data_IF_827580753223
#
_entry.id   IF_827580753223
#
_cell.length_a   1.000
_cell.length_b   1.000
_cell.length_c   1.000
_cell.angle_alpha   90.00
_cell.angle_beta   90.00
_cell.angle_gamma   90.00
#
_symmetry.space_group_name_H-M   'P 1'
#
loop_
_entity.id
_entity.type
_entity.pdbx_description
1 polymer ?
#
# COMPACT_ATOMS: atom_id res chain seq x y z
N UNK A 1 23.91 -44.37 -18.32
CA UNK A 1 22.68 -43.91 -18.85
C UNK A 1 21.55 -44.85 -17.75
N UNK A 2 20.97 -44.27 -16.49
CA UNK A 2 19.79 -44.97 -16.28
C UNK A 2 19.28 -44.31 -15.23
N UNK A 3 18.69 -42.75 -15.62
CA UNK A 3 17.67 -42.09 -14.55
C UNK A 3 16.88 -42.97 -13.65
N UNK A 4 17.18 -43.36 -12.99
CA UNK A 4 15.99 -43.79 -12.06
C UNK A 4 14.88 -43.05 -11.62
N UNK A 5 13.77 -42.93 -12.41
CA UNK A 5 12.46 -42.12 -12.12
C UNK A 5 11.88 -43.56 -11.23
N UNK A 6 12.01 -42.87 -9.88
CA UNK A 6 11.22 -43.23 -8.73
C UNK A 6 9.65 -42.81 -9.13
N UNK A 7 9.03 -43.47 -9.74
CA UNK A 7 7.56 -43.45 -9.80
C UNK A 7 7.14 -43.79 -8.69
N UNK A 8 6.09 -42.69 -8.45
CA UNK A 8 5.55 -42.53 -6.76
C UNK A 8 4.38 -43.62 -6.98
N UNK A 9 4.60 -44.77 -6.86
CA UNK A 9 3.45 -45.68 -7.18
C UNK A 9 2.55 -45.18 -5.79
N UNK A 10 1.49 -45.11 -6.18
CA UNK A 10 0.51 -44.48 -4.73
C UNK A 10 -0.63 -45.88 -4.95
N UNK A 11 -0.66 -46.24 -3.61
CA UNK A 11 -1.43 -47.51 -3.82
C UNK A 11 -2.77 -47.13 -3.42
N UNK A 12 -4.09 -47.67 -4.44
CA UNK A 12 -5.19 -46.76 -4.55
C UNK A 12 -6.10 -47.68 -4.91
N UNK A 13 -7.60 -47.63 -5.60
CA UNK A 13 -8.14 -48.04 -5.90
C UNK A 13 -8.74 -47.62 -7.58
N UNK A 14 -8.81 -48.68 -8.49
CA UNK A 14 -8.81 -48.70 -10.22
C UNK A 14 -10.08 -48.28 -10.23
N UNK A 15 -10.24 -47.25 -10.54
CA UNK A 15 -11.82 -46.64 -11.37
C UNK A 15 -11.73 -47.19 -12.39
N UNK A 16 -11.10 -47.52 -13.01
CA UNK A 16 -11.73 -48.25 -14.62
C UNK A 16 -12.24 -50.32 -14.25
N UNK A 17 -11.64 -50.88 -13.06
CA UNK A 17 -11.95 -52.01 -12.55
C UNK A 17 -12.44 -52.41 -11.33
N UNK A 18 -12.53 -51.41 -10.30
CA UNK A 18 -12.78 -51.56 -9.01
C UNK A 18 -11.66 -52.29 -8.06
N UNK A 19 -10.88 -52.50 -9.08
CA UNK A 19 -9.51 -53.20 -8.03
C UNK A 19 -8.73 -52.27 -6.97
N UNK A 20 -8.86 -52.86 -5.62
CA UNK A 20 -8.47 -52.12 -4.80
C UNK A 20 -6.74 -52.40 -4.58
N UNK A 21 -6.20 -51.59 -3.76
CA UNK A 21 -5.12 -52.28 -3.26
C UNK A 21 -4.31 -52.33 -4.27
N UNK A 22 -4.46 -51.49 -5.61
CA UNK A 22 -2.94 -51.68 -6.47
C UNK A 22 -2.63 -50.28 -7.15
N UNK A 23 -1.23 -50.52 -7.80
CA UNK A 23 -0.89 -49.05 -8.01
C UNK A 23 -1.54 -48.68 -9.13
N UNK A 24 -1.79 -47.46 -8.86
CA UNK A 24 -2.81 -46.33 -9.88
C UNK A 24 -1.51 -45.42 -10.23
N UNK A 25 -2.30 -45.35 -11.58
CA UNK A 25 -1.79 -43.87 -12.46
C UNK A 25 -2.44 -42.95 -12.79
N UNK A 26 -2.63 -41.75 -12.70
CA UNK A 26 -3.64 -41.07 -13.40
C UNK A 26 -3.26 -40.99 -15.18
N UNK A 27 -4.52 -41.13 -15.66
CA UNK A 27 -4.45 -41.18 -17.42
C UNK A 27 -5.83 -40.66 -17.46
N UNK A 28 -5.67 -39.96 -18.63
CA UNK A 28 -6.76 -39.48 -19.62
C UNK A 28 -7.60 -40.20 -19.96
N UNK A 29 -8.79 -40.23 -20.44
CA UNK A 29 -9.79 -41.23 -20.56
C UNK A 29 -10.99 -40.35 -21.08
N UNK A 30 -11.11 -40.25 -22.55
CA UNK A 30 -12.12 -39.33 -23.21
C UNK A 30 -12.30 -38.00 -22.78
N UNK A 31 -13.05 -37.60 -21.43
CA UNK A 31 -12.98 -35.96 -21.29
C UNK A 31 -12.80 -35.91 -19.67
N UNK A 32 -12.09 -37.05 -19.21
CA UNK A 32 -12.11 -36.68 -17.79
C UNK A 32 -10.78 -37.52 -17.29
N UNK A 33 -10.13 -37.42 -16.26
CA UNK A 33 -8.63 -37.47 -15.64
C UNK A 33 -9.04 -38.48 -14.54
N UNK A 34 -8.68 -39.70 -14.53
CA UNK A 34 -8.74 -41.09 -13.72
C UNK A 34 -7.89 -41.99 -12.66
N UNK A 35 -7.65 -42.36 -12.08
CA UNK A 35 -6.81 -43.67 -11.32
C UNK A 35 -7.03 -44.60 -12.27
N UNK A 36 -5.67 -45.18 -12.56
CA UNK A 36 -6.05 -46.49 -13.06
C UNK A 36 -5.00 -47.55 -13.18
N UNK A 37 -5.42 -48.92 -12.76
CA UNK A 37 -3.87 -49.62 -12.71
C UNK A 37 -3.09 -50.38 -13.67
N UNK A 38 -2.46 -50.53 -13.79
CA UNK A 38 -0.86 -50.96 -14.96
C UNK A 38 -1.65 -51.59 -16.10
N UNK A 39 -2.78 -53.03 -15.67
CA UNK A 39 -3.26 -53.68 -16.11
C UNK A 39 -4.74 -52.79 -17.18
N UNK A 40 -5.36 -52.12 -16.56
CA UNK A 40 -6.09 -51.19 -17.63
C UNK A 40 -5.32 -49.93 -18.11
N UNK A 41 -4.56 -49.88 -18.12
CA UNK A 41 -3.44 -48.78 -18.89
C UNK A 41 -2.91 -49.46 -20.12
N UNK A 42 -2.45 -50.90 -19.57
CA UNK A 42 -2.04 -51.42 -21.23
C UNK A 42 -2.89 -52.38 -21.96
N UNK A 43 -4.55 -52.51 -21.32
CA UNK A 43 -5.02 -53.33 -22.00
C UNK A 43 -6.35 -52.48 -23.17
N UNK A 44 -6.40 -50.84 -22.41
CA UNK A 44 -6.90 -49.76 -23.12
C UNK A 44 -6.14 -49.24 -23.82
N UNK A 45 -4.52 -49.05 -23.72
CA UNK A 45 -3.87 -48.60 -24.60
C UNK A 45 -3.60 -46.95 -23.68
N UNK A 46 -4.03 -46.62 -22.44
CA UNK A 46 -4.05 -45.05 -22.41
C UNK A 46 -2.90 -44.76 -21.58
N UNK A 47 -2.59 -43.18 -22.31
CA UNK A 47 -0.89 -42.91 -21.88
C UNK A 47 -1.65 -42.25 -20.34
N UNK A 48 0.11 -42.59 -19.60
CA UNK A 48 -0.45 -41.85 -18.17
C UNK A 48 0.86 -40.41 -18.23
N UNK A 49 -0.58 -39.71 -17.28
CA UNK A 49 0.34 -38.16 -17.05
C UNK A 49 1.35 -38.21 -16.37
N UNK A 50 2.42 -38.47 -16.24
CA UNK A 50 3.44 -37.78 -15.63
C UNK A 50 3.47 -36.42 -15.46
N UNK A 51 2.52 -36.03 -14.05
CA UNK A 51 2.87 -34.55 -13.61
C UNK A 51 4.88 -34.55 -12.74
N UNK A 52 5.42 -34.66 -13.81
CA UNK A 52 7.36 -34.07 -13.97
C UNK A 52 7.53 -33.00 -14.57
N UNK A 53 6.10 -31.92 -14.77
CA UNK A 53 7.06 -30.42 -14.62
C UNK A 53 7.46 -29.79 -13.34
N UNK A 54 8.50 -30.37 -13.10
CA UNK A 54 8.95 -30.06 -12.07
C UNK A 54 9.09 -28.14 -12.84
N UNK A 55 8.20 -27.47 -12.37
CA UNK A 55 8.33 -26.34 -12.87
C UNK A 55 9.59 -25.98 -11.74
N UNK A 56 10.83 -25.71 -12.20
CA UNK A 56 11.78 -25.29 -11.80
C UNK A 56 11.86 -23.58 -11.82
N UNK A 57 10.50 -23.22 -10.71
CA UNK A 57 10.70 -21.99 -10.41
C UNK A 57 12.14 -21.82 -9.69
N UNK A 58 12.67 -21.28 -10.44
CA UNK A 58 14.10 -20.22 -9.87
C UNK A 58 13.24 -19.57 -9.31
N UNK A 59 12.58 -19.32 -7.77
CA UNK A 59 12.20 -18.12 -7.72
C UNK A 59 13.14 -17.58 -7.02
N UNK A 60 14.07 -16.88 -8.28
CA UNK A 60 15.07 -15.77 -7.65
C UNK A 60 14.23 -15.02 -6.74
N UNK A 61 14.26 -15.01 -5.66
CA UNK A 61 14.05 -14.05 -4.73
C UNK A 61 15.03 -13.27 -5.07
N UNK A 62 14.25 -12.15 -6.13
CA UNK A 62 14.62 -10.52 -6.01
C UNK A 62 13.90 -10.51 -5.31
N UNK A 63 14.23 -10.11 -3.94
CA UNK A 63 13.87 -9.09 -2.98
C UNK A 63 13.83 -7.82 -3.59
N UNK A 64 12.41 -7.36 -4.13
CA UNK A 64 11.68 -6.98 -5.06
C UNK A 64 11.57 -5.48 -3.74
N UNK A 65 12.64 -5.02 -3.74
CA UNK A 65 12.44 -3.41 -2.87
C UNK A 65 11.65 -3.19 -4.11
N UNK A 66 10.81 -2.88 -4.36
CA UNK A 66 9.83 -2.18 -4.63
C UNK A 66 9.87 -1.00 -3.45
N UNK A 67 10.40 -0.42 -3.51
CA UNK A 67 10.19 1.16 -2.96
C UNK A 67 9.26 1.73 -4.60
N UNK A 68 7.69 0.73 -4.51
CA UNK A 68 6.60 1.60 -5.27
C UNK A 68 6.95 3.09 -4.60
N UNK A 69 7.43 3.46 -5.31
CA UNK A 69 7.48 5.26 -5.35
C UNK A 69 6.24 5.48 -6.13
N UNK A 70 4.83 5.08 -4.74
CA UNK A 70 3.85 5.49 -5.06
C UNK A 70 3.53 6.78 -4.25
N UNK A 71 4.52 8.03 -4.68
CA UNK A 71 4.25 9.53 -4.58
C UNK A 71 3.17 9.71 -5.41
N UNK A 72 2.05 10.20 -4.64
CA UNK A 72 0.94 10.92 -4.98
C UNK A 72 1.93 11.77 -5.76
N UNK A 73 1.02 12.63 -7.27
CA UNK A 73 1.62 13.68 -7.57
C UNK A 73 1.15 14.80 -7.07
N UNK A 74 2.14 15.58 -6.83
CA UNK A 74 1.91 16.71 -6.02
C UNK A 74 2.28 16.62 -4.22
N UNK A 75 2.85 15.63 -4.12
CA UNK A 75 3.09 15.63 -2.53
C UNK A 75 4.98 16.55 -2.58
N UNK A 76 4.50 17.59 -1.90
CA UNK A 76 6.50 18.20 -1.34
C UNK A 76 7.58 16.74 -1.29
N UNK A 77 8.18 16.52 -2.09
CA UNK A 77 9.18 15.60 -2.01
C UNK A 77 9.86 15.48 -0.32
N UNK A 78 9.94 16.79 0.03
CA UNK A 78 10.92 16.94 1.05
C UNK A 78 9.62 17.46 2.62
N UNK A 79 10.02 16.80 4.08
CA UNK A 79 9.42 17.19 4.88
C UNK A 79 10.31 17.99 6.11
N UNK A 80 9.91 19.07 6.93
CA UNK A 80 11.19 19.35 7.94
C UNK A 80 11.14 18.29 9.20
N UNK A 81 12.16 18.44 8.87
CA UNK A 81 12.71 17.01 10.24
C UNK A 81 12.47 17.54 11.78
N UNK A 82 12.12 16.20 12.71
CA UNK A 82 11.07 16.52 13.79
C UNK A 82 12.25 17.24 14.72
N UNK A 83 13.70 17.01 15.38
CA UNK A 83 14.75 17.64 15.79
C UNK A 83 15.37 19.02 15.05
N UNK A 84 14.38 19.75 14.29
CA UNK A 84 15.04 20.65 13.10
C UNK A 84 15.41 21.84 14.32
N UNK A 85 14.87 21.60 15.44
CA UNK A 85 15.68 22.87 16.55
C UNK A 85 16.33 22.71 16.85
N UNK A 86 17.04 21.38 17.77
CA UNK A 86 18.04 21.14 18.57
C UNK A 86 19.09 21.45 17.39
N UNK A 87 19.46 21.03 15.91
CA UNK A 87 20.47 21.05 14.78
C UNK A 87 20.46 22.08 15.27
N UNK A 88 19.39 23.77 14.85
CA UNK A 88 20.07 24.77 14.88
C UNK A 88 20.20 25.31 15.89
N UNK A 89 20.28 25.21 17.03
CA UNK A 89 21.00 24.94 18.36
C UNK A 89 22.37 25.15 18.81
N UNK A 90 22.84 23.60 18.11
CA UNK A 90 23.86 23.08 17.78
C UNK A 90 24.74 23.75 16.67
N UNK A 91 24.39 24.17 15.79
CA UNK A 91 24.68 24.65 15.12
C UNK A 91 25.68 26.30 14.96
N UNK A 92 24.34 26.81 15.44
CA UNK A 92 24.72 27.87 16.58
C UNK A 92 25.64 28.08 17.59
N UNK A 93 26.10 26.85 18.40
CA UNK A 93 26.28 27.11 19.41
C UNK A 93 28.24 27.07 19.11
N UNK A 94 28.67 26.05 18.03
CA UNK A 94 29.75 25.69 17.15
C UNK A 94 30.19 27.04 16.62
N UNK A 95 29.17 27.36 16.43
CA UNK A 95 29.67 29.12 15.50
C UNK A 95 29.78 29.71 16.61
N UNK A 96 29.20 29.99 17.74
CA UNK A 96 29.57 30.86 18.93
C UNK A 96 28.73 31.86 18.78
N UNK A 97 27.80 32.00 18.01
CA UNK A 97 26.57 33.06 17.56
C UNK A 97 26.25 33.35 18.73
N UNK A 98 25.76 34.46 19.11
CA UNK A 98 24.22 35.11 19.85
C UNK A 98 22.99 35.38 19.22
N UNK A 99 22.06 34.59 19.68
CA UNK A 99 20.83 34.23 19.15
C UNK A 99 20.44 36.39 18.20
N UNK A 100 20.80 37.06 19.05
CA UNK A 100 21.06 38.41 17.90
C UNK A 100 21.61 38.40 16.97
N UNK A 101 22.60 37.97 16.93
CA UNK A 101 24.07 37.71 15.65
C UNK A 101 23.40 36.62 15.03
N UNK A 102 22.70 35.92 14.93
CA UNK A 102 21.86 34.84 14.45
C UNK A 102 20.82 36.01 13.26
N UNK A 103 20.05 36.35 14.46
CA UNK A 103 18.63 37.38 13.94
C UNK A 103 19.57 38.11 12.69
N UNK A 104 20.61 39.12 12.64
CA UNK A 104 21.01 39.76 12.26
C UNK A 104 21.33 39.43 10.96
N UNK A 105 22.21 38.33 10.92
CA UNK A 105 22.71 37.40 9.69
C UNK A 105 21.43 36.82 8.74
N UNK A 106 20.42 36.54 9.45
CA UNK A 106 19.37 35.38 8.45
C UNK A 106 18.50 37.14 8.14
N UNK A 107 18.76 38.37 8.67
CA UNK A 107 17.50 39.43 8.61
C UNK A 107 16.15 39.09 9.27
N UNK A 108 15.90 38.55 10.29
CA UNK A 108 15.00 38.08 11.33
C UNK A 108 14.84 38.65 12.63
N UNK A 109 13.40 38.86 13.20
CA UNK A 109 13.54 39.01 14.28
C UNK A 109 13.91 38.05 15.33
N UNK A 110 14.52 38.56 16.21
CA UNK A 110 14.97 37.88 17.32
C UNK A 110 13.70 36.59 17.67
N UNK A 111 13.05 37.22 18.55
CA UNK A 111 11.22 36.34 18.77
C UNK A 111 10.90 35.42 17.71
N UNK A 112 11.63 35.51 16.53
CA UNK A 112 11.25 34.50 15.69
C UNK A 112 12.11 33.24 15.70
N UNK A 113 13.63 33.80 15.70
CA UNK A 113 14.57 32.66 16.12
C UNK A 113 14.53 32.26 17.65
N UNK A 114 14.19 33.06 18.17
CA UNK A 114 13.65 31.61 19.72
C UNK A 114 12.59 31.25 19.90
N UNK A 115 11.75 31.51 18.89
CA UNK A 115 10.26 30.18 18.62
C UNK A 115 11.10 29.16 17.87
N UNK A 116 11.66 29.32 16.90
CA UNK A 116 12.17 28.28 16.31
C UNK A 116 13.73 27.37 16.88
N UNK A 117 14.14 27.84 18.35
CA UNK A 117 15.11 26.84 18.60
C UNK A 117 14.48 26.64 20.00
N UNK A 118 13.18 26.83 19.82
CA UNK A 118 12.11 26.08 21.24
C UNK A 118 11.17 25.03 20.59
N UNK A 119 11.45 24.75 19.24
CA UNK A 119 11.21 24.00 18.79
C UNK A 119 9.07 24.35 18.10
N UNK A 120 9.17 25.44 17.78
CA UNK A 120 7.92 25.81 17.26
C UNK A 120 8.15 26.11 15.87
N UNK A 121 7.01 25.64 15.32
CA UNK A 121 7.61 25.64 13.26
C UNK A 121 6.82 27.19 13.02
N UNK A 122 7.46 28.13 12.48
CA UNK A 122 7.20 29.23 11.91
C UNK A 122 7.23 29.12 10.53
N UNK A 123 7.18 30.28 9.79
CA UNK A 123 6.69 30.34 8.54
C UNK A 123 8.18 29.37 7.65
N UNK A 124 8.03 28.72 6.52
CA UNK A 124 8.63 28.19 5.73
C UNK A 124 10.45 28.79 5.04
N UNK A 125 9.61 29.96 4.87
CA UNK A 125 10.70 30.88 4.28
C UNK A 125 11.69 31.48 5.42
N UNK A 126 11.44 31.82 6.78
CA UNK A 126 12.42 31.66 7.53
C UNK A 126 12.93 29.97 7.58
N UNK A 127 12.98 29.01 7.74
CA UNK A 127 13.30 28.20 7.82
C UNK A 127 14.51 27.51 6.80
N UNK A 128 13.93 28.05 5.63
CA UNK A 128 14.80 27.93 4.43
C UNK A 128 15.66 29.05 4.51
N UNK A 129 15.65 30.54 5.27
CA UNK A 129 16.89 31.20 5.14
C UNK A 129 18.15 30.98 6.01
N UNK A 130 17.66 30.33 7.39
CA UNK A 130 17.91 29.80 8.38
C UNK A 130 19.23 28.47 8.37
N UNK A 131 18.42 27.70 7.12
CA UNK A 131 19.25 26.59 6.28
C UNK A 131 20.15 26.97 5.53
N UNK A 132 19.95 28.01 4.99
CA UNK A 132 21.11 28.32 3.84
C UNK A 132 22.40 29.19 5.15
N UNK A 133 21.95 29.95 5.96
CA UNK A 133 23.06 30.67 6.83
C UNK A 133 23.88 30.07 7.30
N UNK A 134 23.20 28.81 8.30
CA UNK A 134 24.00 27.66 8.27
C UNK A 134 24.65 26.67 8.06
N UNK A 135 24.15 26.57 6.40
CA UNK A 135 24.69 25.50 5.72
C UNK A 135 23.96 24.02 5.98
N UNK A 136 23.02 24.23 6.73
CA UNK A 136 22.96 22.81 7.38
C UNK A 136 21.01 22.07 6.43
N UNK A 137 21.05 20.53 6.08
CA UNK A 137 19.73 20.39 5.91
C UNK A 137 19.02 20.25 7.19
N UNK A 138 18.05 21.21 7.25
CA UNK A 138 17.19 20.75 7.74
C UNK A 138 15.76 20.19 7.68
N UNK A 139 15.41 19.95 6.07
CA UNK A 139 14.79 18.87 4.97
C UNK A 139 15.07 17.29 4.89
N UNK A 140 13.99 16.59 5.08
CA UNK A 140 14.56 15.04 4.43
C UNK A 140 13.56 14.69 3.99
N UNK A 141 13.43 14.15 2.85
CA UNK A 141 12.99 12.86 1.78
C UNK A 141 11.60 12.16 2.94
N UNK A 142 10.88 12.06 2.48
CA UNK A 142 9.48 11.74 3.16
C UNK A 142 10.05 10.30 2.90
N UNK A 143 10.11 9.49 4.09
CA UNK A 143 9.75 8.14 4.37
C UNK A 143 8.54 8.16 4.57
N UNK A 144 7.46 7.53 4.14
CA UNK A 144 6.57 6.68 4.72
C UNK A 144 7.08 5.61 5.92
N UNK A 145 7.05 6.24 7.57
CA UNK A 145 6.83 5.38 7.91
C UNK A 145 5.69 4.61 8.76
N UNK A 146 5.04 4.60 8.63
CA UNK A 146 3.26 4.28 8.36
C UNK A 146 3.02 3.55 7.50
N UNK A 147 3.23 2.64 6.56
CA UNK A 147 2.59 1.53 6.13
C UNK A 147 1.81 0.86 6.83
N UNK A 148 0.55 1.35 6.88
CA UNK A 148 -0.87 0.41 7.70
C UNK A 148 -0.74 -1.09 6.70
N UNK A 149 0.12 -1.54 6.74
CA UNK A 149 0.08 -3.26 5.45
C UNK A 149 -1.09 -3.37 5.75
N UNK A 150 -2.36 -3.34 5.17
CA UNK A 150 -3.72 -3.31 4.56
C UNK A 150 -2.95 -4.79 4.27
N UNK A 151 -3.38 -5.89 5.18
CA UNK A 151 -3.14 -7.09 4.68
C UNK A 151 -4.72 -7.02 3.37
N UNK A 152 -4.27 -7.96 2.25
CA UNK A 152 -4.86 -7.86 1.12
C UNK A 152 -6.41 -8.87 1.29
N UNK A 153 -7.45 -8.33 1.21
CA UNK A 153 -8.11 -9.06 1.49
C UNK A 153 -8.64 -10.20 0.88
N UNK A 154 -8.02 -11.46 1.97
CA UNK A 154 -8.43 -12.81 0.64
C UNK A 154 -9.98 -12.79 0.01
N UNK A 155 -9.64 -13.19 -1.19
CA UNK A 155 -10.57 -12.89 -2.35
C UNK A 155 -12.23 -13.26 -1.59
N UNK A 156 -12.96 -12.40 -0.93
CA UNK A 156 -14.27 -12.55 -0.38
C UNK A 156 -14.79 -13.52 -1.35
N UNK A 157 -15.24 -14.45 -1.30
CA UNK A 157 -16.42 -15.02 -2.03
C UNK A 157 -17.43 -14.01 -2.15
N UNK A 158 -17.92 -14.01 -3.33
CA UNK A 158 -19.29 -13.39 -3.32
C UNK A 158 -20.09 -14.09 -2.63
N UNK A 159 -21.16 -12.80 -1.87
CA UNK A 159 -21.96 -13.17 -1.00
C UNK A 159 -22.98 -13.23 -1.71
N UNK A 160 -24.06 -14.07 -1.54
CA UNK A 160 -25.12 -13.70 -2.58
C UNK A 160 -26.31 -12.43 -2.44
N UNK A 161 -25.72 -11.70 -1.32
CA UNK A 161 -26.12 -10.27 -1.23
C UNK A 161 -24.99 -8.99 -1.79
N UNK A 162 -23.86 -9.65 -2.27
CA UNK A 162 -22.92 -8.70 -3.64
C UNK A 162 -23.73 -8.66 -5.13
N UNK A 163 -24.24 -9.82 -4.97
CA UNK A 163 -25.02 -10.25 -6.43
C UNK A 163 -26.30 -9.37 -6.64
N UNK A 164 -26.33 -8.11 -6.56
CA UNK A 164 -27.65 -7.45 -7.05
C UNK A 164 -27.96 -7.96 -8.96
N UNK A 165 -28.54 -9.12 -8.88
CA UNK A 165 -29.24 -9.53 -9.54
C UNK A 165 -30.55 -8.82 -9.73
N UNK A 166 -30.38 -7.58 -10.25
CA UNK A 166 -31.56 -6.87 -10.54
C UNK A 166 -31.22 -7.19 -12.44
N UNK A 167 -32.32 -7.75 -13.10
CA UNK A 167 -32.86 -7.51 -14.38
C UNK A 167 -32.59 -6.13 -15.09
N UNK A 168 -31.61 -5.89 -15.74
CA UNK A 168 -31.65 -4.47 -16.35
C UNK A 168 -33.22 -4.21 -16.97
N UNK A 169 -34.22 -3.65 -16.41
CA UNK A 169 -34.93 -2.52 -16.96
C UNK A 169 -34.38 -1.56 -16.48
N UNK A 170 -33.58 -1.14 -17.59
CA UNK A 170 -33.34 0.30 -17.97
C UNK A 170 -34.47 1.48 -17.90
N UNK A 171 -34.44 1.51 -16.39
CA UNK A 171 -34.85 3.25 -16.20
C UNK A 171 -33.36 4.15 -15.69
N UNK A 172 -33.02 4.71 -16.54
CA UNK A 172 -31.69 5.86 -16.32
C UNK A 172 -32.38 6.56 -14.72
N UNK A 173 -31.46 6.16 -13.44
CA UNK A 173 -31.38 7.02 -12.79
C UNK A 173 -30.71 8.34 -13.14
N UNK A 174 -32.23 9.34 -13.36
CA UNK A 174 -31.63 11.11 -12.96
C UNK A 174 -31.29 11.12 -11.43
N UNK A 175 -30.44 11.47 -11.69
CA UNK A 175 -29.72 11.85 -10.40
C UNK A 175 -30.32 13.59 -9.77
N UNK A 176 -31.64 13.25 -9.08
CA UNK A 176 -32.16 14.36 -7.78
C UNK A 176 -30.90 14.90 -8.04
N UNK A 177 -30.07 16.35 -8.22
CA UNK A 177 -29.58 16.97 -7.58
C UNK A 177 -30.43 17.51 -5.92
N UNK A 178 -30.10 17.33 -4.93
CA UNK A 178 -30.55 17.58 -3.77
C UNK A 178 -30.15 19.46 -3.67
N UNK A 179 -31.32 19.80 -4.11
CA UNK A 179 -30.94 22.04 -3.77
C UNK A 179 -30.60 21.78 -2.34
N UNK A 180 -29.71 22.61 -1.60
CA UNK A 180 -29.52 22.35 -0.42
C UNK A 180 -30.36 23.69 0.17
N UNK A 181 -31.66 23.28 1.06
CA UNK A 181 -32.60 24.62 1.43
C UNK A 181 -31.77 24.98 2.44
N UNK A 182 -31.60 26.71 2.21
CA UNK A 182 -31.48 27.48 3.24
C UNK A 182 -31.94 27.02 4.80
N UNK A 183 -31.11 26.84 6.12
CA UNK A 183 -31.67 26.25 7.50
C UNK A 183 -32.43 27.71 7.57
N UNK A 184 -33.61 27.59 7.60
CA UNK A 184 -34.43 28.65 8.59
C UNK A 184 -34.13 28.69 10.30
N UNK A 185 -33.92 30.05 10.11
CA UNK A 185 -33.44 30.22 11.22
C UNK A 185 -32.15 30.70 11.79
N UNK A 186 -32.09 31.48 11.46
CA UNK A 186 -31.04 32.74 12.07
C UNK A 186 -31.74 33.82 12.02
N UNK A 187 -32.85 34.16 12.85
CA UNK A 187 -32.97 35.98 12.65
C UNK A 187 -32.20 36.76 12.92
N UNK A 188 -31.99 37.56 12.10
CA UNK A 188 -30.92 38.88 12.04
C UNK A 188 -31.69 39.61 12.87
N UNK A 189 -31.26 39.80 14.45
CA UNK A 189 -31.39 40.54 14.87
C UNK A 189 -30.69 41.89 14.91
N UNK A 190 -30.98 42.75 14.23
CA UNK A 190 -29.89 43.42 13.77
C UNK A 190 -29.29 44.39 14.52
N UNK A 191 -28.08 44.96 14.25
CA UNK A 191 -26.83 45.50 14.40
C UNK A 191 -27.71 46.92 15.64
N UNK A 192 -27.19 46.39 16.82
CA UNK A 192 -27.36 47.89 17.94
C UNK A 192 -26.88 49.40 16.99
N UNK A 193 -27.64 50.12 16.55
CA UNK A 193 -26.89 51.53 16.38
C UNK A 193 -27.12 52.23 17.59
N UNK A 194 -25.89 52.48 17.95
CA UNK A 194 -25.24 53.45 18.61
C UNK A 194 -26.25 54.55 19.05
N UNK A 195 -26.71 55.05 20.64
CA UNK A 195 -27.34 56.11 20.44
C UNK A 195 -26.41 57.36 20.69
N UNK A 196 -26.82 58.30 19.52
CA UNK A 196 -26.28 59.95 19.89
C UNK A 196 -26.94 60.36 20.71
N UNK A 197 -26.03 61.15 21.80
CA UNK A 197 -26.29 61.76 23.02
C UNK A 197 -25.13 62.47 23.06
#
# INVERSE_FOLDING_TARGET
MMSMLCMRLHMGVCELCGNERVSTRKTRTSSTIVDCCNKCIESLGLTPINDSKKFNVNVVSKKINQKTNNYLVGTEMEELMPNFHVKIREERETRGWTIEELAKKVNERVNIIQKMENGNRVTDTTIKKISKDLDIKLYSSITPQNDRIVKPKESKEMTMADANITQKNNKSKQKNNKRKMRKLGVSRTGGRKRKKE
#
